data_IF_795828109688
#
_entry.id   IF_795828109688
#
_cell.length_a   1.000
_cell.length_b   1.000
_cell.length_c   1.000
_cell.angle_alpha   90.00
_cell.angle_beta   90.00
_cell.angle_gamma   90.00
#
_symmetry.space_group_name_H-M   'P 1'
#
loop_
_entity.id
_entity.type
_entity.pdbx_description
1 polymer ?
#
# COMPACT_ATOMS: atom_id res chain seq x y z
N UNK A 1 12.82 -9.29 -11.82
CA UNK A 1 11.92 -8.50 -10.89
C UNK A 1 11.60 -8.36 -9.78
N UNK A 2 12.03 -8.21 -8.75
CA UNK A 2 11.76 -8.18 -7.43
C UNK A 2 12.16 -6.95 -6.36
N UNK A 3 13.43 -6.27 -7.03
CA UNK A 3 13.72 -4.91 -6.55
C UNK A 3 12.74 -4.04 -7.06
N UNK A 4 12.35 -3.96 -7.97
CA UNK A 4 11.39 -2.24 -8.50
C UNK A 4 10.24 -2.84 -7.72
N UNK A 5 9.52 -3.68 -8.03
CA UNK A 5 8.25 -3.95 -6.62
C UNK A 5 8.21 -2.95 -5.32
N UNK A 6 9.54 -3.60 -4.73
CA UNK A 6 10.07 -3.36 -3.27
C UNK A 6 9.85 -1.77 -3.05
N UNK A 7 10.92 -1.20 -4.32
CA UNK A 7 11.59 -0.25 -4.55
C UNK A 7 9.90 1.21 -4.66
N UNK A 8 9.21 0.79 -5.64
CA UNK A 8 7.81 1.33 -6.04
C UNK A 8 6.74 1.27 -4.14
N UNK A 9 6.69 0.28 -4.23
CA UNK A 9 5.85 0.59 -2.56
C UNK A 9 6.68 1.21 -1.53
N UNK A 10 7.99 1.17 -1.37
CA UNK A 10 8.42 2.12 -0.78
C UNK A 10 8.50 3.54 -0.96
N UNK A 11 8.96 3.90 -2.32
CA UNK A 11 8.40 5.00 -2.63
C UNK A 11 7.35 6.01 -2.52
N UNK A 12 5.93 5.01 -3.02
CA UNK A 12 5.21 5.60 -2.45
C UNK A 12 4.91 6.14 -0.59
N UNK A 13 5.24 5.12 -0.13
CA UNK A 13 5.09 5.65 1.15
C UNK A 13 5.93 6.71 1.66
N UNK A 14 7.53 6.84 1.18
CA UNK A 14 8.06 7.96 0.82
C UNK A 14 8.10 9.35 0.65
N UNK A 15 6.72 9.31 -0.56
CA UNK A 15 6.25 10.24 -1.33
C UNK A 15 4.90 11.07 -0.27
N UNK A 16 4.29 9.77 0.09
CA UNK A 16 3.03 10.06 0.91
C UNK A 16 3.82 10.91 2.69
N UNK A 17 4.71 10.50 3.26
CA UNK A 17 5.34 11.47 4.49
C UNK A 17 6.00 12.69 3.74
N UNK A 18 6.19 12.92 2.70
CA UNK A 18 6.95 13.52 1.94
C UNK A 18 5.60 15.05 1.74
N UNK A 19 4.80 14.43 1.42
CA UNK A 19 3.83 15.44 1.24
C UNK A 19 2.72 15.53 2.46
N UNK A 20 3.07 14.81 3.13
CA UNK A 20 2.19 15.03 4.80
C UNK A 20 3.36 15.98 5.44
N UNK A 21 4.46 15.76 5.28
CA UNK A 21 5.48 16.44 6.21
C UNK A 21 5.92 17.91 5.20
N UNK A 22 5.36 18.04 3.65
CA UNK A 22 5.41 19.41 3.20
C UNK A 22 4.33 20.46 3.40
N UNK A 23 3.05 19.46 3.45
CA UNK A 23 1.71 20.00 4.06
C UNK A 23 1.78 20.69 5.59
N UNK A 24 2.66 19.89 6.46
CA UNK A 24 2.69 20.57 7.67
C UNK A 24 3.48 21.70 7.52
N UNK A 25 4.45 21.74 6.61
CA UNK A 25 5.59 22.98 6.59
C UNK A 25 4.60 24.54 6.45
N UNK A 26 4.04 24.02 5.01
CA UNK A 26 3.27 25.52 4.40
C UNK A 26 2.31 25.65 4.72
N UNK A 27 1.25 24.79 5.47
CA UNK A 27 0.01 24.85 6.63
C UNK A 27 -1.07 24.45 5.38
N UNK A 28 -0.74 23.63 4.74
CA UNK A 28 -1.24 23.24 3.36
C UNK A 28 -2.08 21.61 3.81
N UNK A 29 -3.26 21.83 4.15
CA UNK A 29 -3.83 20.55 4.42
C UNK A 29 -4.75 19.98 3.51
N UNK A 30 -4.80 19.70 2.23
CA UNK A 30 -4.65 19.12 1.05
C UNK A 30 -3.87 18.11 1.09
N UNK A 31 -2.55 18.82 1.18
CA UNK A 31 -1.13 17.81 0.96
C UNK A 31 -0.95 16.65 1.89
N UNK A 32 -1.40 17.47 3.61
CA UNK A 32 -1.40 16.53 4.64
C UNK A 32 -2.15 15.17 4.50
N UNK A 33 -3.68 15.82 3.85
CA UNK A 33 -4.84 14.54 4.11
C UNK A 33 -4.44 13.70 2.62
N UNK A 34 -3.60 14.22 1.68
CA UNK A 34 -3.30 13.19 0.19
C UNK A 34 -1.71 12.09 1.14
N UNK A 35 -1.07 13.03 1.55
CA UNK A 35 0.01 12.09 2.23
C UNK A 35 -0.45 10.93 3.41
N UNK A 36 -1.60 11.14 3.82
CA UNK A 36 -2.71 10.31 4.81
C UNK A 36 -2.96 9.23 4.25
N UNK A 37 -4.05 9.70 2.62
CA UNK A 37 -5.27 8.56 2.06
C UNK A 37 -3.99 7.49 1.17
N UNK A 38 -3.11 8.21 0.87
CA UNK A 38 -1.99 7.78 0.13
C UNK A 38 -1.02 6.56 1.07
N UNK A 39 -0.89 6.50 2.51
CA UNK A 39 -0.38 5.34 3.38
C UNK A 39 -1.34 4.37 3.76
N UNK A 40 -3.25 5.01 3.84
CA UNK A 40 -4.02 4.13 4.59
C UNK A 40 -4.10 3.47 3.36
N UNK A 41 -4.35 3.78 1.91
CA UNK A 41 -4.93 2.76 0.67
C UNK A 41 -3.77 1.72 0.70
N UNK A 42 -2.03 2.50 0.61
CA UNK A 42 -1.38 1.28 0.50
C UNK A 42 -1.24 0.41 1.76
N UNK A 43 -1.79 0.52 2.92
CA UNK A 43 -2.18 0.26 4.14
C UNK A 43 -3.10 -1.71 3.63
N UNK A 44 -4.41 -0.86 2.93
CA UNK A 44 -5.38 -1.65 3.03
C UNK A 44 -5.24 -2.42 1.78
N UNK A 45 -4.10 -1.90 0.40
CA UNK A 45 -3.93 -2.61 -0.18
C UNK A 45 -3.38 -3.99 -0.41
N UNK A 46 -2.25 -3.70 0.49
CA UNK A 46 -0.80 -4.45 1.05
C UNK A 46 -1.87 -6.14 1.86
N UNK A 47 -3.14 -5.49 3.02
CA UNK A 47 -3.79 -6.08 3.54
C UNK A 47 -4.93 -6.94 2.93
N UNK A 48 -5.54 -6.45 1.68
CA UNK A 48 -5.89 -6.90 0.64
C UNK A 48 -5.32 -8.10 -0.33
N UNK A 49 -4.67 -8.02 -0.91
CA UNK A 49 -3.59 -8.19 -1.32
C UNK A 49 -3.23 -9.74 -0.43
N UNK A 50 -2.62 -9.73 0.61
CA UNK A 50 -2.28 -10.75 1.70
C UNK A 50 -3.38 -11.73 1.93
N UNK A 51 -4.89 -11.41 1.55
CA UNK A 51 -5.76 -11.55 2.54
C UNK A 51 -6.58 -12.92 0.57
N UNK A 52 -6.06 -12.05 -0.38
CA UNK A 52 -6.09 -12.74 -1.56
C UNK A 52 -5.55 -13.44 -1.88
N UNK A 53 -4.05 -13.64 -1.79
CA UNK A 53 -3.05 -14.96 -1.72
C UNK A 53 -3.21 -15.67 -0.53
N UNK A 54 -3.48 -15.46 0.77
CA UNK A 54 -4.05 -16.56 1.06
C UNK A 54 -5.14 -17.50 0.80
N UNK A 55 -6.63 -16.66 -0.09
CA UNK A 55 -7.94 -17.13 -0.05
C UNK A 55 -7.53 -18.07 -0.97
N UNK A 56 -6.69 -18.21 -2.52
CA UNK A 56 -6.41 -18.54 -3.29
C UNK A 56 -5.32 -20.18 -3.32
N UNK A 57 -4.80 -19.59 -2.25
CA UNK A 57 -3.85 -20.78 -1.66
C UNK A 57 -4.74 -21.84 -0.99
N UNK A 58 -6.10 -21.11 -0.26
CA UNK A 58 -6.86 -22.25 0.31
C UNK A 58 -7.82 -22.59 -0.56
N UNK A 59 -8.32 -22.04 -1.48
CA UNK A 59 -9.44 -22.38 -2.87
C UNK A 59 -8.43 -23.66 -3.53
N UNK A 60 -6.91 -23.51 -4.11
CA UNK A 60 -6.22 -24.14 -4.53
C UNK A 60 -6.08 -25.61 -4.04
N UNK A 61 -5.83 -25.62 -2.49
CA UNK A 61 -5.89 -26.50 -1.67
C UNK A 61 -7.37 -27.34 -1.76
N UNK A 62 -8.48 -26.55 -1.16
CA UNK A 62 -9.40 -27.12 -1.52
C UNK A 62 -10.15 -27.41 -2.59
N UNK A 63 -9.98 -27.45 -3.64
CA UNK A 63 -10.82 -27.54 -5.24
C UNK A 63 -9.01 -28.27 -6.05
N UNK A 64 -8.43 -28.28 -5.37
CA UNK A 64 -7.06 -29.26 -6.13
C UNK A 64 -7.22 -30.77 -5.54
N UNK A 65 -7.89 -31.45 -5.72
CA UNK A 65 -8.62 -32.74 -5.35
C UNK A 65 -9.09 -33.23 -6.66
N UNK A 66 -8.80 -33.34 -7.83
CA UNK A 66 -9.18 -34.67 -8.63
C UNK A 66 -8.06 -33.54 -9.89
#
# INVERSE_FOLDING_TARGET
MAVEDKFGNKAEELKGRAKEAAGAAVGDDDLRDEGKADQASSAVKKAGEKVKDKANELAEKVTGDD
#
